data_IF_914076837769
#
_entry.id   IF_914076837769
#
_cell.length_a   1.000
_cell.length_b   1.000
_cell.length_c   1.000
_cell.angle_alpha   90.00
_cell.angle_beta   90.00
_cell.angle_gamma   90.00
#
_symmetry.space_group_name_H-M   'P 1'
#
loop_
_entity.id
_entity.type
_entity.pdbx_description
1 polymer ?
#
# COMPACT_ATOMS: atom_id res chain seq x y z
N UNK A 1 -18.63 65.41 -25.61
CA UNK A 1 -18.76 65.12 -27.00
C UNK A 1 -18.65 63.40 -27.02
N UNK A 2 -19.87 62.48 -26.15
CA UNK A 2 -20.99 61.46 -26.57
C UNK A 2 -20.43 60.81 -27.63
N UNK A 3 -19.96 59.55 -26.96
CA UNK A 3 -21.15 58.29 -27.82
C UNK A 3 -20.90 57.21 -27.20
N UNK A 4 -22.10 56.55 -26.77
CA UNK A 4 -22.41 55.64 -26.19
C UNK A 4 -21.84 53.86 -27.19
N UNK A 5 -21.80 52.90 -27.01
CA UNK A 5 -21.70 52.01 -27.71
C UNK A 5 -22.71 50.94 -26.68
N UNK A 6 -23.65 50.63 -26.51
CA UNK A 6 -24.39 49.29 -26.59
C UNK A 6 -24.52 47.97 -26.60
N UNK A 7 -23.54 46.96 -25.92
CA UNK A 7 -23.12 45.84 -26.63
C UNK A 7 -24.65 44.40 -26.12
N UNK A 8 -25.08 44.34 -26.98
CA UNK A 8 -26.01 43.11 -26.69
C UNK A 8 -25.05 41.91 -26.06
N UNK A 9 -25.88 41.21 -24.91
CA UNK A 9 -25.73 40.24 -23.89
C UNK A 9 -26.63 39.16 -24.71
N UNK A 10 -26.00 38.36 -25.69
CA UNK A 10 -26.74 36.95 -25.91
C UNK A 10 -26.61 35.78 -24.86
N UNK A 11 -27.34 35.08 -23.96
CA UNK A 11 -27.07 34.46 -22.94
C UNK A 11 -27.34 32.93 -23.91
N UNK A 12 -26.00 32.16 -24.00
CA UNK A 12 -26.41 31.32 -23.88
C UNK A 12 -26.62 30.26 -22.93
N UNK A 13 -27.84 29.44 -22.88
CA UNK A 13 -27.72 28.05 -21.76
C UNK A 13 -27.19 26.92 -22.37
N UNK A 14 -26.37 26.61 -21.57
CA UNK A 14 -25.34 25.33 -21.60
C UNK A 14 -26.46 24.57 -20.47
N UNK A 15 -27.60 23.75 -21.04
CA UNK A 15 -27.63 22.42 -20.17
C UNK A 15 -26.80 21.71 -20.01
N UNK A 16 -26.53 22.03 -18.80
CA UNK A 16 -25.20 20.54 -18.37
C UNK A 16 -26.12 18.91 -17.38
N UNK A 17 -25.82 17.83 -18.66
CA UNK A 17 -26.26 16.50 -18.98
C UNK A 17 -25.94 15.73 -17.69
N UNK A 18 -25.89 16.08 -16.39
CA UNK A 18 -25.43 15.09 -15.27
C UNK A 18 -25.03 13.36 -16.12
N UNK A 19 -24.49 13.20 -16.49
CA UNK A 19 -24.37 11.62 -16.90
C UNK A 19 -23.67 10.94 -15.56
N UNK A 20 -24.81 10.25 -15.40
CA UNK A 20 -24.62 9.28 -13.91
C UNK A 20 -24.06 7.73 -14.14
N UNK A 21 -23.06 7.79 -14.20
CA UNK A 21 -22.29 6.64 -14.36
C UNK A 21 -22.92 5.38 -13.63
N UNK A 22 -23.29 4.30 -13.95
CA UNK A 22 -23.61 3.10 -12.94
C UNK A 22 -22.41 2.41 -12.44
N UNK A 23 -22.75 2.33 -10.59
CA UNK A 23 -21.75 1.47 -10.64
C UNK A 23 -21.70 0.26 -10.94
N UNK A 24 -20.21 -0.10 -11.01
CA UNK A 24 -19.31 -1.18 -11.63
C UNK A 24 -19.79 -2.13 -11.05
N UNK A 25 -20.32 -2.28 -9.57
CA UNK A 25 -20.55 -3.52 -8.73
C UNK A 25 -22.15 -3.77 -8.70
N UNK A 26 -22.96 -3.35 -9.70
CA UNK A 26 -24.33 -3.71 -9.72
C UNK A 26 -24.21 -4.83 -10.78
N UNK A 27 -23.56 -4.47 -11.71
CA UNK A 27 -22.96 -5.30 -12.85
C UNK A 27 -22.74 -7.06 -12.41
N UNK A 28 -21.36 -7.11 -11.60
CA UNK A 28 -21.31 -8.28 -11.31
C UNK A 28 -22.37 -9.12 -10.24
N UNK A 29 -23.00 -8.22 -9.74
CA UNK A 29 -24.28 -9.17 -9.39
C UNK A 29 -25.32 -9.71 -9.99
N UNK A 30 -25.84 -9.04 -11.28
CA UNK A 30 -26.92 -9.24 -11.97
C UNK A 30 -26.16 -10.57 -12.81
N UNK A 31 -24.51 -10.75 -13.27
CA UNK A 31 -23.79 -11.90 -13.90
C UNK A 31 -24.22 -12.86 -12.79
N UNK A 32 -23.94 -12.50 -12.24
CA UNK A 32 -23.71 -13.89 -10.77
C UNK A 32 -24.92 -14.74 -10.76
N UNK A 33 -26.63 -13.78 -11.08
CA UNK A 33 -27.90 -13.99 -10.80
C UNK A 33 -27.90 -15.07 -11.96
N UNK A 34 -27.36 -14.27 -13.05
CA UNK A 34 -27.71 -15.08 -14.47
C UNK A 34 -27.52 -16.44 -14.52
N UNK A 35 -25.94 -16.66 -14.09
CA UNK A 35 -25.34 -17.88 -13.44
C UNK A 35 -26.26 -18.71 -13.06
N UNK A 36 -26.82 -18.44 -12.13
CA UNK A 36 -27.78 -19.45 -10.92
C UNK A 36 -28.99 -19.99 -11.55
N UNK A 37 -29.34 -19.27 -12.60
CA UNK A 37 -30.64 -20.00 -13.30
C UNK A 37 -30.36 -21.07 -14.40
N UNK A 38 -29.23 -21.09 -14.58
CA UNK A 38 -28.67 -22.13 -15.74
C UNK A 38 -28.72 -23.67 -14.95
N UNK A 39 -28.68 -24.65 -16.01
CA UNK A 39 -28.71 -26.12 -15.72
C UNK A 39 -27.08 -26.33 -15.70
N UNK A 40 -26.90 -27.35 -14.50
CA UNK A 40 -25.85 -27.57 -13.78
C UNK A 40 -24.44 -27.53 -14.57
N UNK A 41 -24.91 -28.30 -15.68
CA UNK A 41 -23.13 -28.28 -16.87
C UNK A 41 -23.14 -27.07 -17.07
N UNK A 42 -23.96 -25.92 -17.61
CA UNK A 42 -23.79 -24.56 -17.56
C UNK A 42 -23.44 -23.65 -17.09
N UNK A 43 -23.67 -23.86 -15.76
CA UNK A 43 -23.43 -22.99 -14.55
C UNK A 43 -21.99 -23.24 -14.65
N UNK A 44 -20.63 -24.52 -14.62
CA UNK A 44 -19.84 -24.81 -14.43
C UNK A 44 -19.29 -23.49 -14.98
N UNK A 45 -19.40 -23.85 -16.52
CA UNK A 45 -18.71 -23.06 -17.48
C UNK A 45 -18.76 -21.66 -17.37
N UNK A 46 -20.27 -21.20 -16.74
CA UNK A 46 -20.14 -20.13 -16.55
C UNK A 46 -19.78 -18.65 -15.39
N UNK A 47 -19.07 -19.84 -14.28
CA UNK A 47 -19.02 -20.13 -13.41
C UNK A 47 -17.07 -19.53 -13.83
N UNK A 48 -16.41 -20.57 -14.65
CA UNK A 48 -14.98 -20.62 -14.69
C UNK A 48 -14.99 -19.17 -16.00
N UNK A 49 -15.80 -18.63 -16.46
CA UNK A 49 -16.02 -17.81 -17.30
C UNK A 49 -16.10 -16.32 -16.07
N UNK A 50 -16.45 -16.32 -14.98
CA UNK A 50 -16.73 -14.77 -14.20
C UNK A 50 -15.32 -14.64 -14.12
N UNK A 51 -15.50 -12.96 -14.55
CA UNK A 51 -13.78 -12.38 -14.04
C UNK A 51 -13.73 -12.91 -12.62
N UNK A 52 -12.66 -13.89 -12.29
CA UNK A 52 -11.80 -13.76 -10.35
C UNK A 52 -11.51 -12.24 -10.47
N UNK A 53 -12.38 -11.86 -9.40
CA UNK A 53 -12.08 -10.75 -8.98
C UNK A 53 -11.13 -10.81 -7.98
N UNK A 54 -9.84 -10.59 -8.56
CA UNK A 54 -8.45 -10.49 -7.47
C UNK A 54 -9.00 -9.28 -6.77
N UNK A 55 -9.10 -9.21 -5.74
CA UNK A 55 -9.32 -7.26 -5.41
C UNK A 55 -8.02 -6.45 -5.42
N UNK A 56 -8.40 -5.88 -6.52
CA UNK A 56 -7.71 -4.79 -7.14
C UNK A 56 -6.98 -3.86 -6.25
N UNK A 57 -5.37 -3.66 -6.37
CA UNK A 57 -5.00 -2.74 -5.09
C UNK A 57 -6.14 -1.69 -4.53
N UNK A 58 -6.01 -1.54 -3.65
CA UNK A 58 -6.96 -0.17 -3.24
C UNK A 58 -5.70 1.02 -3.24
N UNK A 59 -5.34 1.62 -4.36
CA UNK A 59 -4.84 2.62 -3.42
C UNK A 59 -5.34 4.02 -2.93
N UNK A 60 -5.51 4.15 -1.55
CA UNK A 60 -5.99 5.09 -0.91
C UNK A 60 -5.94 6.41 -1.65
N UNK A 61 -6.77 7.45 -1.74
CA UNK A 61 -6.37 8.80 -2.71
C UNK A 61 -5.67 9.43 -1.89
N UNK A 62 -4.56 9.74 -1.87
CA UNK A 62 -3.85 10.84 -1.10
C UNK A 62 -2.62 9.76 -0.22
N UNK A 63 -2.65 9.09 -0.53
CA UNK A 63 -1.38 8.35 0.29
C UNK A 63 -1.02 7.55 -1.00
N UNK A 64 0.70 7.40 -0.33
CA UNK A 64 1.70 6.94 -1.31
C UNK A 64 1.81 5.25 -0.95
N UNK A 65 0.82 4.85 -0.76
CA UNK A 65 0.74 3.50 -0.32
C UNK A 65 -0.59 2.92 -0.63
N UNK A 66 -0.02 1.25 -1.34
CA UNK A 66 -1.07 0.12 -2.19
C UNK A 66 -1.05 -0.43 -0.66
N UNK A 67 -2.46 -0.92 -0.62
CA UNK A 67 -2.52 -2.05 0.25
C UNK A 67 -3.10 -2.95 -0.50
N UNK A 68 -2.95 -4.37 -0.02
CA UNK A 68 -3.54 -5.73 -0.72
C UNK A 68 -4.24 -6.40 0.65
N UNK A 69 -5.15 -6.89 0.23
CA UNK A 69 -5.49 -8.08 1.80
C UNK A 69 -5.90 -9.43 0.93
N UNK A 70 -5.48 -9.81 0.98
CA UNK A 70 -5.86 -12.38 1.00
C UNK A 70 -6.09 -12.47 1.42
N UNK A 71 -6.34 -13.87 1.35
CA UNK A 71 -6.49 -15.33 2.19
C UNK A 71 -5.25 -16.06 1.27
N UNK A 72 -4.44 -16.50 2.35
CA UNK A 72 -3.68 -17.62 1.79
C UNK A 72 -4.78 -18.49 1.22
N UNK A 73 -3.98 -19.25 0.43
CA UNK A 73 -4.81 -20.77 -0.69
C UNK A 73 -4.11 -22.24 0.37
N UNK A 74 -3.14 -21.83 1.19
CA UNK A 74 -2.99 -23.32 1.58
C UNK A 74 -3.10 -22.87 3.32
N UNK A 75 -3.13 -21.84 4.16
CA UNK A 75 -3.78 -22.40 5.43
C UNK A 75 -4.81 -21.50 5.50
N UNK A 76 -5.18 -20.74 4.65
CA UNK A 76 -6.45 -19.89 4.41
C UNK A 76 -6.15 -18.62 5.89
N UNK A 77 -5.33 -18.28 6.15
CA UNK A 77 -5.02 -17.50 6.92
C UNK A 77 -4.95 -16.08 6.24
N UNK A 78 -5.06 -14.79 7.09
CA UNK A 78 -5.32 -13.66 6.29
C UNK A 78 -3.64 -13.23 5.93
N UNK A 79 -3.68 -12.54 4.68
CA UNK A 79 -2.32 -11.97 4.40
C UNK A 79 -2.69 -10.42 3.91
N UNK A 80 -1.80 -9.52 4.77
CA UNK A 80 -1.85 -8.05 4.47
C UNK A 80 -0.63 -7.87 3.55
N UNK A 81 -0.42 -6.82 2.64
CA UNK A 81 0.39 -6.14 2.28
C UNK A 81 0.07 -4.48 1.90
N UNK A 82 1.55 -3.95 2.36
CA UNK A 82 1.25 -2.42 2.21
C UNK A 82 2.40 -2.09 1.75
N UNK A 83 2.16 -1.64 0.42
CA UNK A 83 3.58 -1.10 -0.36
C UNK A 83 3.89 0.25 -0.39
N UNK A 84 4.64 1.17 -0.43
CA UNK A 84 5.07 2.73 -0.93
C UNK A 84 6.70 2.65 -1.49
N UNK A 85 6.59 3.13 -2.15
CA UNK A 85 7.83 3.31 -3.23
C UNK A 85 8.87 4.79 -2.86
N UNK A 86 9.98 4.56 -2.53
CA UNK A 86 10.72 5.50 -2.52
C UNK A 86 10.84 7.15 -3.34
N UNK A 87 10.85 8.07 -2.50
CA UNK A 87 11.26 9.49 -3.24
C UNK A 87 12.68 9.70 -3.36
N UNK A 88 13.14 9.80 -4.30
CA UNK A 88 14.75 9.63 -4.54
C UNK A 88 16.05 8.83 -4.16
N UNK A 89 16.37 8.33 -5.14
CA UNK A 89 17.26 7.75 -4.62
C UNK A 89 18.55 8.15 -5.33
N UNK A 90 19.69 8.45 -4.98
CA UNK A 90 20.70 9.06 -6.07
C UNK A 90 21.23 8.76 -6.81
N UNK A 91 20.83 7.28 -7.29
CA UNK A 91 20.79 6.46 -8.58
C UNK A 91 19.52 6.00 -9.07
N UNK A 92 18.55 6.58 -9.19
CA UNK A 92 17.44 6.79 -9.67
C UNK A 92 16.91 4.92 -9.73
N UNK A 93 17.15 4.09 -9.09
CA UNK A 93 16.72 2.79 -8.71
C UNK A 93 15.63 3.31 -7.35
N UNK A 94 14.22 2.87 -8.01
CA UNK A 94 13.17 2.60 -7.03
C UNK A 94 13.44 1.74 -5.89
N UNK A 95 13.57 1.56 -4.41
CA UNK A 95 13.35 1.01 -3.50
C UNK A 95 12.25 0.48 -3.31
N UNK A 96 11.35 -0.43 -2.19
CA UNK A 96 9.87 -0.43 -1.81
C UNK A 96 10.27 -0.80 -0.72
N UNK A 97 9.28 -0.18 0.15
CA UNK A 97 8.74 -0.12 1.60
C UNK A 97 7.74 -1.52 1.48
N UNK A 98 7.59 -1.96 2.20
CA UNK A 98 6.42 -3.47 2.36
C UNK A 98 6.51 -3.81 3.52
N UNK A 99 5.43 -3.50 4.28
CA UNK A 99 4.73 -4.06 5.61
C UNK A 99 4.10 -5.04 5.33
N UNK A 100 4.22 -6.62 5.75
CA UNK A 100 3.19 -7.67 5.30
C UNK A 100 3.32 -8.45 6.64
N UNK A 101 1.91 -9.00 6.42
CA UNK A 101 1.72 -9.78 7.53
C UNK A 101 1.72 -11.12 6.84
N UNK A 102 1.80 -12.27 7.77
CA UNK A 102 1.28 -13.39 7.06
C UNK A 102 1.30 -14.83 8.48
N UNK A 103 0.70 -15.42 8.71
CA UNK A 103 0.13 -16.59 9.90
C UNK A 103 0.57 -16.08 11.15
N UNK A 104 0.43 -14.86 11.47
CA UNK A 104 0.95 -14.03 12.18
C UNK A 104 2.24 -13.41 12.52
N UNK A 105 2.82 -13.59 11.46
CA UNK A 105 4.17 -13.23 11.41
C UNK A 105 4.14 -11.76 10.70
N UNK A 106 4.61 -10.70 11.29
CA UNK A 106 4.54 -9.33 10.47
C UNK A 106 6.10 -9.39 10.42
N UNK A 107 6.34 -8.47 9.03
CA UNK A 107 8.02 -7.87 8.73
C UNK A 107 7.39 -7.04 8.02
N UNK A 108 8.52 -6.08 8.18
CA UNK A 108 8.94 -4.48 7.55
C UNK A 108 10.42 -4.99 6.71
N UNK A 109 10.03 -5.25 4.83
CA UNK A 109 10.70 -5.06 4.07
C UNK A 109 11.62 -4.13 3.92
N UNK A 110 12.60 -3.93 3.22
CA UNK A 110 13.21 -2.93 1.89
C UNK A 110 13.43 -3.94 0.86
N UNK A 111 12.97 -3.57 -0.12
CA UNK A 111 13.46 -4.55 -1.90
C UNK A 111 13.86 -3.28 -2.82
N UNK A 112 14.82 -3.87 -3.73
CA UNK A 112 14.99 -2.91 -4.74
C UNK A 112 15.89 -3.46 -5.87
N UNK A 113 16.15 -3.02 -6.73
CA UNK A 113 17.09 -3.87 -8.01
C UNK A 113 18.61 -4.08 -7.66
N UNK A 114 18.93 -3.10 -6.50
CA UNK A 114 20.51 -2.89 -5.93
C UNK A 114 20.45 -3.47 -4.87
N UNK A 115 18.96 -4.05 -4.09
CA UNK A 115 19.07 -4.73 -3.15
C UNK A 115 19.26 -6.39 -3.20
N UNK A 116 20.53 -6.94 -3.41
CA UNK A 116 21.08 -8.12 -3.57
C UNK A 116 21.34 -8.82 -2.37
N UNK A 117 21.63 -10.27 -2.46
CA UNK A 117 22.13 -11.40 -1.25
C UNK A 117 21.49 -11.20 -0.29
N UNK A 118 21.74 -12.05 0.73
CA UNK A 118 20.94 -12.14 1.70
C UNK A 118 20.60 -10.90 2.79
N UNK A 119 19.30 -11.03 3.06
CA UNK A 119 19.29 -9.84 3.75
C UNK A 119 19.90 -9.55 5.23
N UNK A 120 20.39 -10.29 6.43
CA UNK A 120 21.31 -10.52 6.90
C UNK A 120 22.95 -10.20 7.02
N UNK A 121 23.33 -9.47 5.44
CA UNK A 121 24.37 -9.39 5.16
C UNK A 121 24.68 -7.79 4.90
N UNK A 122 23.28 -6.90 5.55
CA UNK A 122 23.11 -5.75 5.60
C UNK A 122 23.64 -4.82 7.12
N UNK A 123 23.80 -3.83 7.27
CA UNK A 123 23.24 -3.01 8.57
C UNK A 123 22.07 -2.08 8.16
N UNK A 124 21.58 -2.23 8.79
CA UNK A 124 20.20 -1.14 8.74
C UNK A 124 20.48 0.15 9.82
N UNK A 125 20.20 1.25 9.64
CA UNK A 125 19.88 2.28 10.00
C UNK A 125 18.64 3.60 9.50
N UNK A 126 17.85 3.57 10.42
CA UNK A 126 16.85 4.62 9.82
C UNK A 126 16.89 5.79 10.75
N UNK A 127 16.17 7.12 9.99
CA UNK A 127 15.53 7.99 10.81
C UNK A 127 14.29 8.56 10.18
N UNK A 128 13.77 8.73 11.46
CA UNK A 128 12.26 9.24 11.12
C UNK A 128 12.50 11.05 11.40
N UNK A 129 11.56 11.55 10.00
CA UNK A 129 11.91 13.10 9.54
C UNK A 129 13.34 13.14 10.06
N UNK A 130 13.68 15.07 10.57
CA UNK A 130 14.76 14.97 10.62
C UNK A 130 15.44 14.84 12.18
N UNK A 131 14.96 13.65 12.97
CA UNK A 131 15.48 12.54 14.59
C UNK A 131 16.81 12.41 14.48
N UNK A 132 16.99 11.43 15.46
CA UNK A 132 18.26 11.05 15.26
C UNK A 132 18.20 9.70 14.37
N UNK A 133 19.21 9.29 13.97
CA UNK A 133 19.52 7.97 13.30
C UNK A 133 19.66 6.75 14.38
N UNK A 134 18.76 6.27 13.94
CA UNK A 134 18.38 4.53 14.98
C UNK A 134 18.86 3.07 14.36
N UNK A 135 20.03 2.65 14.62
CA UNK A 135 20.64 0.77 14.25
C UNK A 135 19.37 0.06 14.39
N UNK A 136 19.27 -1.02 13.72
CA UNK A 136 18.18 -1.99 13.84
C UNK A 136 18.67 -3.57 12.99
N UNK A 137 18.72 -4.39 13.66
CA UNK A 137 19.29 -5.82 13.07
C UNK A 137 18.59 -5.83 11.52
N UNK A 138 19.65 -6.59 11.09
CA UNK A 138 18.69 -6.93 9.29
C UNK A 138 18.71 -8.49 9.36
N UNK A 139 17.43 -8.77 9.07
CA UNK A 139 17.19 -10.24 8.91
C UNK A 139 16.68 -10.64 7.34
N UNK A 140 16.77 -11.73 7.16
CA UNK A 140 16.33 -12.62 6.18
C UNK A 140 14.62 -12.46 5.89
N UNK A 141 14.00 -11.79 4.99
CA UNK A 141 12.84 -11.88 5.42
C UNK A 141 11.75 -13.34 4.53
N UNK A 142 10.82 -13.60 4.91
CA UNK A 142 10.11 -15.18 4.68
C UNK A 142 10.07 -15.29 3.08
N UNK A 143 10.23 -14.01 2.64
CA UNK A 143 9.80 -14.03 1.12
C UNK A 143 11.89 -14.61 0.16
N UNK A 144 12.33 -14.85 1.16
CA UNK A 144 13.69 -14.97 0.93
C UNK A 144 14.51 -13.70 0.04
N UNK A 145 13.37 -12.10 -0.62
CA UNK A 145 14.08 -11.27 -1.11
C UNK A 145 14.01 -10.33 -0.53
N UNK A 146 15.01 -9.40 -0.71
CA UNK A 146 15.21 -8.07 0.05
C UNK A 146 16.14 -7.99 1.68
N UNK A 147 15.89 -6.61 2.26
CA UNK A 147 16.59 -6.83 3.83
C UNK A 147 15.23 -6.29 4.94
N UNK A 148 14.62 -7.27 5.47
CA UNK A 148 13.87 -7.50 6.89
C UNK A 148 14.55 -6.92 7.99
N UNK A 149 13.15 -5.90 8.90
CA UNK A 149 13.95 -4.94 10.18
C UNK A 149 13.59 -6.21 10.83
N UNK A 150 14.41 -6.09 11.62
CA UNK A 150 14.24 -7.13 12.96
C UNK A 150 14.01 -7.08 13.94
N UNK A 151 13.68 -7.52 15.49
CA UNK A 151 13.33 -7.18 15.95
C UNK A 151 11.27 -7.15 16.11
N UNK A 152 11.06 -5.86 17.11
CA UNK A 152 9.67 -6.10 17.00
C UNK A 152 8.78 -4.97 15.86
N UNK A 153 8.96 -5.62 14.46
CA UNK A 153 8.28 -5.06 13.64
C UNK A 153 6.88 -4.16 13.51
N UNK A 154 6.13 -4.74 14.74
CA UNK A 154 4.85 -4.22 15.21
C UNK A 154 4.67 -3.12 16.13
N UNK A 155 5.47 -2.64 16.51
CA UNK A 155 5.94 -1.95 17.60
C UNK A 155 6.52 -0.62 17.11
N UNK A 156 7.47 -1.51 16.13
CA UNK A 156 7.96 0.18 14.97
C UNK A 156 6.82 0.55 14.16
N UNK A 157 6.04 -0.46 13.57
CA UNK A 157 5.56 0.33 12.65
C UNK A 157 4.31 1.29 13.41
N UNK A 158 4.18 0.69 14.64
CA UNK A 158 2.93 1.54 15.29
C UNK A 158 4.08 2.75 16.09
N UNK A 159 4.57 2.73 16.23
CA UNK A 159 6.00 4.26 16.81
C UNK A 159 5.83 5.33 15.67
N UNK A 160 5.99 4.71 14.11
CA UNK A 160 5.97 5.76 12.77
C UNK A 160 4.91 6.64 13.23
N UNK A 161 5.13 7.81 12.96
CA UNK A 161 4.20 9.09 12.77
C UNK A 161 3.58 8.89 11.03
N UNK A 162 2.05 9.36 10.83
CA UNK A 162 1.28 9.72 10.01
C UNK A 162 1.46 10.64 9.14
N UNK A 163 2.69 11.14 8.29
CA UNK A 163 3.25 11.99 7.29
C UNK A 163 4.83 12.27 7.86
N UNK A 164 5.10 12.70 6.82
CA UNK A 164 6.67 13.01 6.81
C UNK A 164 7.64 11.89 5.82
N UNK A 165 8.60 11.76 6.28
CA UNK A 165 9.48 10.74 6.04
C UNK A 165 10.06 9.39 6.94
N UNK A 166 10.59 8.35 6.29
CA UNK A 166 11.38 7.29 6.47
C UNK A 166 12.37 7.10 5.61
N UNK A 167 13.93 7.46 6.26
CA UNK A 167 14.99 7.75 5.66
C UNK A 167 15.71 6.31 6.21
N UNK A 168 15.62 5.50 5.71
CA UNK A 168 16.70 4.28 5.40
C UNK A 168 17.90 4.00 4.85
N UNK A 169 19.07 4.01 5.21
CA UNK A 169 20.03 3.49 5.26
C UNK A 169 20.76 2.36 5.69
N UNK A 170 20.99 1.36 4.19
CA UNK A 170 20.86 0.03 3.90
C UNK A 170 22.85 0.30 3.47
N UNK A 171 23.65 -0.82 4.32
CA UNK A 171 24.80 -0.78 4.54
C UNK A 171 25.23 -2.22 4.04
N UNK A 172 25.41 -2.75 2.74
CA UNK A 172 26.38 -4.12 2.69
C UNK A 172 27.39 -4.35 3.02
N UNK A 173 27.79 -5.57 3.70
CA UNK A 173 29.33 -6.02 4.15
C UNK A 173 29.74 -5.23 3.10
N UNK A 174 29.52 -5.81 1.75
CA UNK A 174 30.77 -5.23 0.72
C UNK A 174 29.77 -4.44 -0.47
N UNK A 175 30.11 -3.32 -1.13
CA UNK A 175 29.71 -2.87 -2.29
C UNK A 175 29.14 -1.07 -1.00
N UNK A 176 28.39 -0.23 -2.54
CA UNK A 176 28.29 0.56 -1.73
C UNK A 176 26.51 0.80 -0.83
N UNK A 177 26.95 1.73 -0.05
CA UNK A 177 25.42 1.67 0.86
C UNK A 177 24.38 2.38 -0.19
N UNK A 178 23.52 2.00 0.05
CA UNK A 178 22.12 2.23 -0.21
C UNK A 178 21.16 3.49 0.38
N UNK A 179 21.03 4.53 -0.08
CA UNK A 179 19.76 5.46 1.07
C UNK A 179 18.29 5.39 0.02
N UNK A 180 17.53 5.55 1.05
CA UNK A 180 15.89 5.66 0.45
C UNK A 180 15.16 6.64 1.14
N UNK A 181 14.24 7.25 0.77
CA UNK A 181 13.30 8.14 2.00
C UNK A 181 11.87 7.92 1.15
N UNK A 182 11.71 6.93 2.25
CA UNK A 182 9.78 6.52 1.48
C UNK A 182 8.84 7.75 2.34
N UNK A 183 7.33 7.75 1.87
CA UNK A 183 6.71 8.80 2.74
C UNK A 183 5.55 8.00 3.35
N UNK A 184 5.53 8.46 4.71
CA UNK A 184 4.57 8.13 5.68
C UNK A 184 3.35 8.83 5.59
N UNK A 185 3.04 9.74 4.43
CA UNK A 185 1.38 10.15 4.40
C UNK A 185 0.67 8.93 4.26
N UNK A 186 -0.37 8.97 4.99
CA UNK A 186 -1.20 7.76 4.89
C UNK A 186 -1.03 6.55 5.44
N UNK A 187 -0.16 6.45 6.31
CA UNK A 187 0.16 5.26 7.07
C UNK A 187 -1.20 5.31 8.34
N UNK A 188 -1.75 6.11 8.78
CA UNK A 188 -2.34 5.76 9.79
C UNK A 188 -3.78 4.67 8.87
N UNK A 189 -4.29 5.00 8.23
CA UNK A 189 -4.99 4.11 7.08
C UNK A 189 -4.34 2.86 7.26
N UNK A 190 -3.54 2.62 6.80
CA UNK A 190 -2.26 1.40 6.16
C UNK A 190 -2.12 0.79 7.67
N UNK A 191 -1.84 0.97 8.92
CA UNK A 191 -1.85 0.91 10.09
C UNK A 191 -3.32 0.16 10.54
N UNK A 192 -4.47 0.94 10.11
CA UNK A 192 -5.82 0.33 10.93
C UNK A 192 -6.01 -0.84 10.00
N UNK A 193 -5.85 -0.88 8.60
CA UNK A 193 -5.94 -1.99 8.08
C UNK A 193 -5.05 -3.07 8.00
N UNK A 194 -3.54 -3.07 8.12
CA UNK A 194 -3.50 -4.13 8.72
C UNK A 194 -3.53 -4.62 9.87
N UNK A 195 -3.72 -3.74 11.06
CA UNK A 195 -3.99 -4.14 12.30
C UNK A 195 -5.33 -4.79 12.29
N UNK A 196 -6.23 -4.93 11.38
CA UNK A 196 -7.45 -5.86 11.87
C UNK A 196 -7.26 -6.31 11.13
N UNK A 197 -6.86 -7.02 9.94
CA UNK A 197 -6.48 -8.11 9.11
C UNK A 197 -5.24 -8.85 9.82
N UNK A 198 -4.17 -8.69 10.43
CA UNK A 198 -3.12 -9.45 10.96
C UNK A 198 -3.28 -9.69 12.67
N UNK A 199 -4.51 -9.24 13.29
CA UNK A 199 -4.50 -8.96 14.69
C UNK A 199 -3.59 -8.34 15.45
N UNK A 200 -3.16 -7.29 15.12
CA UNK A 200 -2.15 -6.73 16.28
C UNK A 200 -2.41 -6.43 17.23
N UNK A 201 -2.10 -6.16 18.24
CA UNK A 201 -2.38 -6.11 19.37
C UNK A 201 -2.42 -3.82 19.59
N UNK A 202 -3.69 -3.29 19.94
CA UNK A 202 -3.83 -2.27 20.18
C UNK A 202 -2.76 -1.31 20.32
N UNK A 203 -2.22 -0.38 20.34
CA UNK A 203 -1.40 0.64 20.80
C UNK A 203 -2.04 0.54 22.54
N UNK A 204 -1.60 0.90 23.62
CA UNK A 204 -2.06 1.08 25.06
C UNK A 204 -2.20 2.81 24.81
N UNK A 205 -3.32 3.27 25.08
CA UNK A 205 -4.00 4.46 24.52
C UNK A 205 -2.79 5.43 25.82
N UNK A 206 -2.16 6.31 24.68
CA UNK A 206 -1.30 6.83 25.51
C UNK A 206 -2.35 8.00 27.23
N UNK A 207 -1.63 7.77 28.17
CA UNK A 207 -2.27 8.61 29.18
C UNK A 207 -1.97 10.06 28.80
N UNK A 208 -3.95 10.67 29.09
CA UNK A 208 -3.72 11.76 28.59
C UNK A 208 -2.98 12.13 29.53
N UNK A 209 -2.02 13.08 29.46
CA UNK A 209 -1.09 14.41 30.43
C UNK A 209 -1.98 15.43 30.29
#
# INVERSE_FOLDING_TARGET
MKRAAIHFVVGVLLASGIASAPAAGHRQIAQLRDCSAMERAERLECSEKAPRTSAAPQTNQGSNWVVSLTTSPVDYSPVAIATTSSRGGTDGSGMTLSIRCHGGRSELIVTGSRVSGRGDGYAISYRINDGLPQQIAAAVPASGTGVAFGGDVIRLVQSLPDGGGLNIHLAPRTGPALDAVFPLGGLDVVRAKITAACRWPRPAAKPNG
#
